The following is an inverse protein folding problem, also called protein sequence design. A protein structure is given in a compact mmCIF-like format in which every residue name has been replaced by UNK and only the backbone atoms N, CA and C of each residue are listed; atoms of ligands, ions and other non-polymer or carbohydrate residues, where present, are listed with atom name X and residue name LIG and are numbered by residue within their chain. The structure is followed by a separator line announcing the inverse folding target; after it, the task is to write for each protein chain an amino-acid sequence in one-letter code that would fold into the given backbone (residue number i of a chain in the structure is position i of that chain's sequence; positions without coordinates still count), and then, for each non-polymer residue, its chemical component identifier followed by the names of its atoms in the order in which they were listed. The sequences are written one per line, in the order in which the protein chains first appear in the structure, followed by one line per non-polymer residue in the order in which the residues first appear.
data_IF_091252918665
#
_entry.id   IF_091252918665
#
_cell.length_a   1.000
_cell.length_b   1.000
_cell.length_c   1.000
_cell.angle_alpha   90.00
_cell.angle_beta   90.00
_cell.angle_gamma   90.00
#
_symmetry.space_group_name_H-M   'P 1'
#
loop_
_entity.id
_entity.type
_entity.pdbx_description
1 polymer ?
#
# COMPACT_ATOMS: atom_id res chain seq x y z
N UNK A 1 -3.18 70.04 -35.13
CA UNK A 1 -3.55 68.73 -35.69
C UNK A 1 -2.20 67.88 -35.15
N UNK A 2 -0.38 68.05 -35.41
CA UNK A 2 0.26 67.46 -35.49
C UNK A 2 0.34 67.07 -32.96
N UNK A 3 0.63 68.02 -32.97
CA UNK A 3 0.57 68.16 -31.48
C UNK A 3 -0.51 67.18 -30.41
N UNK A 4 -2.02 67.13 -31.84
CA UNK A 4 -2.65 66.06 -30.67
C UNK A 4 -2.39 65.08 -30.59
N UNK A 5 -1.86 64.77 -32.39
CA UNK A 5 -1.76 63.01 -32.54
C UNK A 5 -0.11 62.65 -31.70
N UNK A 6 0.42 63.53 -31.21
CA UNK A 6 1.65 63.19 -30.31
C UNK A 6 1.15 62.74 -28.80
N UNK A 7 0.10 63.31 -28.59
CA UNK A 7 0.15 63.60 -26.89
C UNK A 7 -1.10 61.50 -27.22
N UNK A 8 -1.34 61.73 -28.10
CA UNK A 8 -2.78 60.44 -28.36
C UNK A 8 -1.74 59.33 -28.19
N UNK A 9 -0.60 59.32 -29.15
CA UNK A 9 0.70 58.68 -29.22
C UNK A 9 1.13 58.68 -27.84
N UNK A 10 1.89 58.96 -27.28
CA UNK A 10 2.20 59.17 -25.53
C UNK A 10 1.11 58.18 -24.60
N UNK A 11 0.09 58.71 -24.91
CA UNK A 11 -0.51 57.57 -23.73
C UNK A 11 -0.81 56.60 -23.89
N UNK A 12 -1.18 56.06 -25.47
CA UNK A 12 -1.31 54.83 -25.94
C UNK A 12 0.09 54.04 -25.55
N UNK A 13 1.09 54.35 -25.79
CA UNK A 13 2.56 53.93 -25.53
C UNK A 13 2.54 53.87 -23.89
N UNK A 14 2.32 54.49 -23.11
CA UNK A 14 2.57 54.28 -21.51
C UNK A 14 1.32 53.27 -20.84
N UNK A 15 0.24 53.45 -21.91
CA UNK A 15 -0.87 52.35 -20.84
C UNK A 15 -0.31 50.76 -21.72
N UNK A 16 0.44 50.44 -22.99
CA UNK A 16 0.68 49.39 -23.16
C UNK A 16 2.21 48.98 -22.46
N UNK A 17 3.05 50.00 -22.16
CA UNK A 17 4.11 49.79 -21.31
C UNK A 17 3.64 49.03 -20.07
N UNK A 18 2.84 49.81 -19.28
CA UNK A 18 1.95 48.86 -17.85
C UNK A 18 1.29 48.03 -18.26
N UNK A 19 0.14 47.82 -19.05
CA UNK A 19 -0.22 46.61 -19.42
C UNK A 19 0.70 45.19 -19.61
N UNK A 20 2.04 45.82 -20.18
CA UNK A 20 3.16 44.26 -20.47
C UNK A 20 3.90 44.24 -19.30
N UNK A 21 4.12 45.39 -18.13
CA UNK A 21 4.94 44.90 -16.82
C UNK A 21 3.93 44.38 -16.12
N UNK A 22 2.48 44.44 -16.31
CA UNK A 22 1.69 44.08 -15.21
C UNK A 22 1.62 42.71 -15.65
N UNK A 23 1.44 41.83 -17.17
CA UNK A 23 1.06 40.64 -17.32
C UNK A 23 2.40 40.03 -17.38
N UNK A 24 3.44 40.45 -17.43
CA UNK A 24 4.99 39.94 -17.27
C UNK A 24 5.35 39.67 -16.63
N UNK A 25 4.89 40.30 -14.66
CA UNK A 25 4.95 40.16 -13.52
C UNK A 25 4.26 38.86 -13.06
N UNK A 26 3.03 38.61 -13.57
CA UNK A 26 1.40 38.02 -12.75
C UNK A 26 2.21 37.02 -13.75
N UNK A 27 2.56 36.41 -14.75
CA UNK A 27 2.87 35.25 -15.45
C UNK A 27 4.27 34.86 -15.14
N UNK A 28 5.20 35.47 -14.45
CA UNK A 28 6.47 35.25 -13.89
C UNK A 28 5.70 34.37 -12.38
N UNK A 29 5.11 35.22 -12.10
CA UNK A 29 4.43 34.82 -10.59
C UNK A 29 3.78 33.52 -10.33
N UNK A 30 2.82 33.22 -11.57
CA UNK A 30 2.15 32.11 -12.09
C UNK A 30 3.16 31.02 -11.86
N UNK A 31 4.37 31.17 -12.66
CA UNK A 31 5.51 30.18 -13.38
C UNK A 31 5.71 29.69 -11.49
N UNK A 32 6.58 30.98 -11.00
CA UNK A 32 6.88 30.55 -9.52
C UNK A 32 5.94 29.94 -8.58
N UNK A 33 4.81 29.58 -8.86
CA UNK A 33 3.77 29.20 -7.73
C UNK A 33 3.55 27.79 -8.27
N UNK A 34 3.67 27.68 -9.61
CA UNK A 34 3.96 26.07 -10.35
C UNK A 34 5.41 25.38 -9.89
N UNK A 35 6.36 25.76 -10.41
CA UNK A 35 7.49 25.76 -9.79
C UNK A 35 7.50 24.74 -8.31
N UNK A 36 6.63 25.72 -7.05
CA UNK A 36 6.70 25.50 -6.16
C UNK A 36 5.52 24.12 -5.95
N UNK A 37 4.73 24.16 -5.99
CA UNK A 37 3.55 22.82 -6.64
C UNK A 37 4.18 21.38 -7.07
N UNK A 38 5.24 21.88 -8.01
CA UNK A 38 5.82 20.72 -8.85
C UNK A 38 6.70 19.97 -7.78
N UNK A 39 7.60 20.84 -7.28
CA UNK A 39 8.69 20.75 -6.38
C UNK A 39 8.03 19.62 -5.33
N UNK A 40 7.18 20.29 -4.68
CA UNK A 40 6.36 19.40 -3.55
C UNK A 40 5.52 18.26 -4.25
N UNK A 41 4.77 18.18 -5.19
CA UNK A 41 4.73 17.21 -5.63
C UNK A 41 5.86 16.19 -5.87
N UNK A 42 6.54 16.88 -6.80
CA UNK A 42 8.05 15.44 -6.74
C UNK A 42 8.59 14.60 -5.23
N UNK A 43 8.50 15.92 -4.71
CA UNK A 43 8.91 15.47 -3.48
C UNK A 43 8.27 13.96 -2.58
N UNK A 44 6.54 14.41 -2.59
CA UNK A 44 5.69 13.47 -2.30
C UNK A 44 6.02 12.13 -3.23
N UNK A 45 6.05 12.18 -4.24
CA UNK A 45 5.83 11.03 -5.09
C UNK A 45 7.45 10.19 -5.12
N UNK A 46 8.51 10.90 -4.57
CA UNK A 46 9.68 10.41 -4.17
C UNK A 46 9.85 9.79 -2.87
N UNK A 47 8.68 10.51 -2.08
CA UNK A 47 8.76 9.92 -0.60
C UNK A 47 7.72 8.51 -0.84
N UNK A 48 6.80 8.48 -1.49
CA UNK A 48 5.73 7.48 -1.69
C UNK A 48 6.37 6.60 -2.76
N UNK A 49 7.21 6.38 -3.15
CA UNK A 49 8.28 5.92 -4.13
C UNK A 49 9.03 4.90 -3.16
N UNK A 50 10.31 5.43 -2.22
CA UNK A 50 10.57 4.80 -1.56
C UNK A 50 9.91 3.92 -0.58
N UNK A 51 8.80 4.44 0.10
CA UNK A 51 7.36 3.32 0.57
C UNK A 51 7.39 2.41 0.14
N UNK A 52 7.10 3.05 -0.97
CA UNK A 52 6.46 1.23 -2.11
C UNK A 52 7.32 0.61 -2.35
N UNK A 53 8.72 1.30 -2.34
CA UNK A 53 9.84 0.10 -2.50
C UNK A 53 10.32 -1.09 -1.38
N UNK A 54 10.19 -0.09 -0.09
CA UNK A 54 10.04 -0.41 1.28
C UNK A 54 9.32 -1.90 1.89
N UNK A 55 8.04 -1.39 1.21
CA UNK A 55 7.14 -2.28 1.85
C UNK A 55 6.85 -3.37 0.77
N UNK A 56 6.69 -3.37 -0.61
CA UNK A 56 7.12 -4.01 -1.92
C UNK A 56 8.79 -5.68 -1.51
N UNK A 57 9.29 -5.01 -0.87
CA UNK A 57 10.16 -6.03 -0.17
C UNK A 57 9.71 -6.80 1.16
N UNK A 58 9.07 -6.43 2.11
CA UNK A 58 8.94 -6.55 3.23
C UNK A 58 7.22 -7.82 3.21
N UNK A 59 6.37 -7.16 1.97
CA UNK A 59 5.57 -8.11 1.51
C UNK A 59 5.91 -9.07 0.86
N UNK A 60 6.90 -9.21 -0.32
CA UNK A 60 7.58 -10.08 -1.32
C UNK A 60 8.40 -10.92 -0.15
N UNK A 61 9.07 -10.72 0.89
CA UNK A 61 9.71 -11.82 1.60
C UNK A 61 8.76 -12.46 2.50
N UNK A 62 7.63 -11.70 3.26
CA UNK A 62 6.68 -12.70 3.95
C UNK A 62 6.07 -13.71 2.70
N UNK A 63 5.42 -13.42 1.78
CA UNK A 63 5.00 -14.26 0.89
C UNK A 63 5.62 -15.17 0.83
N UNK A 64 7.10 -14.81 0.03
CA UNK A 64 7.91 -15.97 0.08
C UNK A 64 8.18 -17.35 1.40
N UNK A 65 8.19 -16.64 2.66
CA UNK A 65 8.45 -17.14 4.18
C UNK A 65 6.86 -18.20 3.81
N UNK A 66 5.82 -17.59 3.55
CA UNK A 66 4.48 -18.39 3.85
C UNK A 66 4.30 -19.59 2.51
N UNK A 67 4.67 -18.90 1.37
CA UNK A 67 5.24 -19.98 -0.01
C UNK A 67 5.70 -21.24 0.87
N UNK A 68 7.05 -21.18 1.35
CA UNK A 68 7.96 -21.81 2.10
C UNK A 68 7.12 -23.00 3.04
N UNK A 69 6.55 -22.14 3.91
CA UNK A 69 6.04 -23.11 5.07
C UNK A 69 4.87 -23.93 4.32
N UNK A 70 4.24 -23.52 3.28
CA UNK A 70 3.17 -24.18 2.41
C UNK A 70 3.96 -25.40 2.25
N UNK A 71 4.86 -25.49 0.98
CA UNK A 71 5.78 -26.21 0.63
C UNK A 71 6.29 -27.35 2.11
N UNK A 72 6.86 -26.85 2.97
CA UNK A 72 7.20 -27.61 4.01
C UNK A 72 6.00 -28.44 4.84
N UNK A 73 4.98 -27.79 4.78
CA UNK A 73 3.94 -28.38 5.33
C UNK A 73 3.53 -29.53 4.73
N UNK A 74 3.26 -29.76 3.40
CA UNK A 74 3.33 -30.40 2.65
C UNK A 74 3.92 -31.80 2.64
N UNK A 75 5.28 -31.28 2.36
CA UNK A 75 6.48 -32.23 2.28
C UNK A 75 6.26 -33.25 3.84
N UNK A 76 6.28 -32.45 5.30
CA UNK A 76 6.00 -32.90 6.45
C UNK A 76 4.80 -33.87 6.45
N UNK A 77 3.43 -33.49 5.78
CA UNK A 77 2.12 -34.05 5.84
C UNK A 77 2.55 -35.56 5.19
N UNK A 78 3.37 -35.59 3.97
CA UNK A 78 3.54 -36.38 2.80
C UNK A 78 3.95 -37.34 3.86
N UNK A 79 5.91 -37.01 4.31
CA UNK A 79 6.44 -37.68 5.28
C UNK A 79 5.67 -39.11 6.06
N UNK A 80 4.63 -38.11 6.80
CA UNK A 80 3.94 -38.63 7.72
C UNK A 80 2.98 -39.90 7.10
N UNK A 81 2.44 -39.52 6.26
CA UNK A 81 1.52 -40.29 5.38
C UNK A 81 2.26 -41.36 4.70
N UNK A 82 3.94 -41.29 4.31
CA UNK A 82 4.40 -42.42 4.31
C UNK A 82 5.06 -43.29 4.73
N UNK A 83 5.21 -42.49 6.12
CA UNK A 83 5.62 -43.27 7.80
C UNK A 83 4.64 -44.70 7.95
N UNK A 84 3.18 -43.85 7.75
CA UNK A 84 2.07 -44.95 8.16
C UNK A 84 1.15 -45.83 7.35
N UNK A 85 1.24 -45.29 5.87
CA UNK A 85 0.96 -46.19 4.88
C UNK A 85 1.32 -47.80 5.35
N UNK A 86 2.11 -48.38 5.23
CA UNK A 86 2.78 -50.23 5.64
C UNK A 86 1.86 -50.26 7.36
N UNK A 87 1.68 -49.62 7.99
CA UNK A 87 0.69 -49.71 9.58
C UNK A 87 -0.98 -50.34 9.26
N UNK A 88 -0.99 -51.24 9.10
CA UNK A 88 -2.60 -51.39 9.38
C UNK A 88 -3.46 -50.71 10.33
N UNK A 89 -2.92 -50.61 11.57
CA UNK A 89 -3.28 -49.76 12.53
C UNK A 89 -3.69 -47.96 12.20
N UNK A 90 -2.64 -47.49 11.56
CA UNK A 90 -2.80 -46.16 10.77
C UNK A 90 -3.79 -46.26 9.90
N UNK A 91 -3.99 -47.58 8.77
CA UNK A 91 -4.94 -47.18 7.99
C UNK A 91 -6.66 -47.57 8.69
N UNK A 92 -6.63 -48.05 9.82
CA UNK A 92 -7.91 -48.46 10.67
C UNK A 92 -8.52 -46.99 10.74
N UNK A 93 -9.81 -47.12 10.32
CA UNK A 93 -10.75 -46.08 10.91
C UNK A 93 -10.24 -45.57 12.74
N UNK A 94 -10.11 -44.72 13.23
CA UNK A 94 -9.98 -43.77 14.18
C UNK A 94 -11.57 -44.52 14.87
N UNK A 95 -11.95 -45.53 16.21
CA UNK A 95 -13.21 -45.35 16.61
C UNK A 95 -13.70 -44.08 16.70
N UNK A 96 -15.03 -44.14 16.64
CA UNK A 96 -15.96 -42.90 16.77
C UNK A 96 -16.07 -42.43 18.30
N UNK A 97 -16.02 -43.68 19.22
CA UNK A 97 -15.79 -43.26 20.55
C UNK A 97 -14.44 -42.75 21.06
N UNK A 98 -13.20 -42.93 20.58
CA UNK A 98 -12.02 -41.61 20.78
C UNK A 98 -12.17 -40.69 20.09
N UNK A 99 -13.02 -40.47 19.10
CA UNK A 99 -13.64 -38.81 18.34
C UNK A 99 -13.75 -38.10 19.00
N UNK A 100 -14.91 -39.04 19.71
CA UNK A 100 -15.92 -38.37 20.77
C UNK A 100 -15.15 -37.70 21.83
N UNK A 101 -14.50 -38.40 22.27
CA UNK A 101 -13.62 -37.80 23.47
C UNK A 101 -12.55 -37.44 23.11
N UNK A 102 -11.70 -37.39 22.07
CA UNK A 102 -10.89 -36.05 21.57
C UNK A 102 -11.49 -34.95 21.27
N UNK A 103 -12.65 -34.90 20.37
CA UNK A 103 -13.54 -33.48 20.55
C UNK A 103 -14.48 -32.96 21.46
N UNK A 104 -14.74 -33.84 22.58
CA UNK A 104 -15.23 -33.85 24.08
C UNK A 104 -14.12 -32.83 24.78
N UNK A 105 -13.17 -33.61 24.92
CA UNK A 105 -12.03 -32.74 25.57
C UNK A 105 -11.56 -31.44 25.26
N UNK A 106 -11.81 -31.08 23.99
CA UNK A 106 -11.50 -29.99 23.65
C UNK A 106 -12.41 -29.17 23.59
N UNK A 107 -14.13 -29.50 23.55
CA UNK A 107 -15.02 -28.43 23.82
C UNK A 107 -15.33 -28.50 25.17
N UNK A 108 -14.66 -28.88 26.34
CA UNK A 108 -14.58 -28.67 27.61
C UNK A 108 -13.46 -27.96 28.17
N UNK A 109 -12.48 -27.96 27.30
CA UNK A 109 -11.44 -26.64 27.47
C UNK A 109 -11.94 -25.83 26.67
N UNK A 110 -12.78 -25.28 25.85
CA UNK A 110 -13.47 -24.38 24.93
C UNK A 110 -14.30 -23.91 26.27
N UNK A 111 -15.47 -24.14 26.76
CA UNK A 111 -16.50 -24.21 27.75
C UNK A 111 -15.90 -23.53 28.72
N UNK A 112 -14.65 -23.81 29.55
CA UNK A 112 -14.30 -23.47 30.42
C UNK A 112 -13.81 -22.09 30.42
N UNK A 113 -13.23 -21.85 29.17
CA UNK A 113 -12.96 -19.96 28.95
C UNK A 113 -13.60 -19.08 28.44
N UNK A 114 -15.00 -19.74 28.01
CA UNK A 114 -16.20 -19.01 27.34
C UNK A 114 -17.03 -18.02 28.91
N UNK A 115 -17.15 -18.93 30.15
CA UNK A 115 -17.53 -18.72 31.31
C UNK A 115 -17.28 -17.46 32.01
N UNK A 116 -16.37 -17.36 31.83
CA UNK A 116 -15.76 -15.85 32.25
C UNK A 116 -15.71 -14.53 31.85
N UNK A 117 -17.24 -14.04 31.53
CA UNK A 117 -17.06 -12.45 31.38
C UNK A 117 -18.71 -11.95 32.54
N UNK A 118 -18.32 -11.15 33.30
CA UNK A 118 -19.32 -10.20 34.05
C UNK A 118 -19.16 -8.98 33.11
#
# INVERSE_FOLDING_TARGET
MAIGLLLVALIVAGRLVFYFHGNAVKAGEQVKQQEKTLAQQQSLITALRENAARNGSLMAEQQQREQQLRQQSEIYQRKYQDAIKNNKCAAERMPDAVLELLRGADTNAASANSSATP
#
